data_IF_961745682140
#
_entry.id   IF_961745682140
#
_cell.length_a   1.000
_cell.length_b   1.000
_cell.length_c   1.000
_cell.angle_alpha   90.00
_cell.angle_beta   90.00
_cell.angle_gamma   90.00
#
_symmetry.space_group_name_H-M   'P 1'
#
loop_
_entity.id
_entity.type
_entity.pdbx_description
1 polymer ?
#
# COMPACT_ATOMS: atom_id res chain seq x y z
N UNK A 1 10.67 -31.29 22.25
CA UNK A 1 11.04 -31.62 20.70
C UNK A 1 10.66 -31.13 19.71
N UNK A 2 11.50 -30.62 18.78
CA UNK A 2 11.57 -30.42 17.04
C UNK A 2 11.39 -31.38 16.25
N UNK A 3 10.34 -31.74 15.69
CA UNK A 3 10.10 -32.51 14.83
C UNK A 3 11.56 -32.32 13.41
N UNK A 4 12.57 -32.90 13.61
CA UNK A 4 13.42 -32.86 12.61
C UNK A 4 12.91 -33.70 11.26
N UNK A 5 12.33 -33.46 10.36
CA UNK A 5 11.58 -33.60 9.37
C UNK A 5 12.50 -33.93 8.38
N UNK A 6 13.29 -35.09 8.19
CA UNK A 6 13.82 -35.44 7.48
C UNK A 6 13.46 -35.23 5.72
N UNK A 7 14.35 -35.09 4.80
CA UNK A 7 13.55 -34.44 3.12
C UNK A 7 13.83 -35.70 2.79
N UNK A 8 12.56 -36.34 2.76
CA UNK A 8 12.04 -37.44 1.68
C UNK A 8 13.01 -37.42 0.11
N UNK A 9 13.32 -38.21 -0.54
CA UNK A 9 14.33 -38.00 -1.78
C UNK A 9 12.84 -37.91 -2.93
N UNK A 10 13.21 -36.85 -3.55
CA UNK A 10 12.76 -36.62 -5.21
C UNK A 10 11.06 -35.27 -4.37
N UNK A 11 11.27 -35.11 -2.99
CA UNK A 11 9.88 -34.24 -2.77
C UNK A 11 10.83 -32.69 -2.74
N UNK A 12 10.16 -31.89 -3.08
CA UNK A 12 11.04 -30.21 -2.73
C UNK A 12 9.64 -30.33 -0.96
N UNK A 13 10.95 -29.37 -0.73
CA UNK A 13 10.23 -29.25 1.15
C UNK A 13 9.97 -27.89 0.75
N UNK A 14 8.93 -27.93 1.70
CA UNK A 14 8.00 -26.69 2.12
C UNK A 14 8.81 -24.79 2.21
N UNK A 15 8.47 -23.96 0.91
CA UNK A 15 9.35 -22.94 0.40
C UNK A 15 8.91 -21.74 2.00
N UNK A 16 9.84 -21.86 2.52
CA UNK A 16 10.13 -20.22 3.37
C UNK A 16 10.52 -19.15 2.90
N UNK A 17 10.37 -18.16 3.24
CA UNK A 17 11.09 -16.81 2.73
C UNK A 17 10.36 -15.90 4.38
N UNK A 18 11.05 -14.64 4.51
CA UNK A 18 11.27 -13.71 5.84
C UNK A 18 11.89 -12.59 4.90
N UNK A 19 10.75 -11.37 4.92
CA UNK A 19 10.74 -10.20 4.43
C UNK A 19 11.50 -9.20 5.79
N UNK A 20 12.71 -9.18 5.76
CA UNK A 20 12.91 -7.83 6.35
C UNK A 20 13.34 -6.43 5.89
N UNK A 21 13.34 -5.78 7.00
CA UNK A 21 13.09 -3.91 6.08
C UNK A 21 13.69 -3.35 7.06
N UNK A 22 15.12 -2.19 6.42
CA UNK A 22 15.81 -1.15 7.33
C UNK A 22 15.05 0.31 6.82
N UNK A 23 14.84 0.74 8.44
CA UNK A 23 14.52 2.31 8.34
C UNK A 23 15.38 3.20 8.72
N UNK A 24 15.83 3.89 7.71
CA UNK A 24 16.72 4.94 8.00
C UNK A 24 16.18 6.00 8.84
N UNK A 25 15.54 6.90 8.58
CA UNK A 25 14.11 8.22 9.16
C UNK A 25 13.86 7.95 9.93
N UNK A 26 14.09 9.32 11.01
CA UNK A 26 12.56 9.27 12.48
C UNK A 26 11.46 9.53 11.01
N UNK A 27 11.22 9.92 10.35
CA UNK A 27 10.01 10.08 9.59
C UNK A 27 9.22 8.81 9.24
N UNK A 28 9.90 7.69 8.47
CA UNK A 28 9.65 6.76 8.18
C UNK A 28 9.06 5.71 9.45
N UNK A 29 10.15 5.70 10.70
CA UNK A 29 9.77 5.22 11.91
C UNK A 29 8.57 5.34 12.44
N UNK A 30 8.48 6.90 13.08
CA UNK A 30 7.13 7.58 12.79
C UNK A 30 5.67 6.48 12.35
N UNK A 31 5.76 6.39 10.68
CA UNK A 31 4.99 6.05 10.47
C UNK A 31 5.04 4.60 10.51
N UNK A 32 6.28 3.73 10.77
CA UNK A 32 5.60 2.30 11.64
C UNK A 32 5.04 2.65 12.78
N UNK A 33 5.29 2.74 13.22
CA UNK A 33 5.34 2.98 14.74
C UNK A 33 3.64 3.44 14.86
N UNK A 34 3.68 4.34 13.90
CA UNK A 34 2.18 4.97 13.93
C UNK A 34 2.44 6.24 15.67
N UNK A 35 1.20 6.56 15.92
CA UNK A 35 0.55 7.57 16.93
C UNK A 35 -0.71 7.46 17.50
N UNK A 36 -0.44 6.96 19.11
CA UNK A 36 -2.01 6.94 19.63
C UNK A 36 -2.33 8.31 19.88
N UNK A 37 -3.49 8.35 19.97
CA UNK A 37 -4.07 9.91 20.24
C UNK A 37 -3.76 10.74 21.99
N UNK A 38 -2.79 11.29 21.92
CA UNK A 38 -2.18 12.35 23.27
C UNK A 38 -3.16 12.94 23.66
N UNK A 39 -3.97 12.52 24.15
CA UNK A 39 -5.09 12.87 25.69
C UNK A 39 -3.90 13.50 26.52
N UNK A 40 -3.55 14.68 26.29
CA UNK A 40 -2.47 15.38 27.33
C UNK A 40 -2.96 15.57 28.91
N UNK A 41 -2.61 14.52 29.32
CA UNK A 41 -2.63 14.44 30.72
C UNK A 41 -2.82 15.77 31.55
N UNK A 42 -3.31 16.05 32.27
CA UNK A 42 -3.97 17.78 33.01
C UNK A 42 -1.95 18.05 33.62
N UNK A 43 -1.84 18.67 33.65
CA UNK A 43 -0.52 19.40 33.69
C UNK A 43 -0.87 19.80 34.89
N UNK A 44 -0.46 19.57 36.08
CA UNK A 44 -0.11 20.27 37.25
C UNK A 44 0.82 21.58 36.89
N UNK A 45 0.11 22.59 37.85
CA UNK A 45 0.28 24.11 37.27
C UNK A 45 0.51 24.88 36.49
N UNK A 46 -1.06 25.53 36.54
CA UNK A 46 -0.98 27.22 36.38
C UNK A 46 -0.80 27.18 34.61
N UNK A 47 -1.09 26.86 34.01
CA UNK A 47 -1.71 27.75 32.68
C UNK A 47 -2.51 26.79 31.38
N UNK A 48 -3.71 27.43 31.21
CA UNK A 48 -4.32 26.72 30.46
C UNK A 48 -3.54 27.01 28.84
N UNK A 49 -3.19 26.56 28.19
CA UNK A 49 -2.85 26.79 26.24
C UNK A 49 -4.12 26.22 25.69
N UNK A 50 -4.80 27.37 25.45
CA UNK A 50 -6.04 27.38 24.92
C UNK A 50 -5.84 26.29 23.53
N UNK A 51 -4.84 26.45 23.08
CA UNK A 51 -4.49 25.80 21.63
C UNK A 51 -4.13 24.20 22.17
N UNK A 52 -4.67 23.54 22.79
CA UNK A 52 -4.40 22.21 23.15
C UNK A 52 -5.23 21.18 22.05
N UNK A 53 -5.15 21.18 20.70
CA UNK A 53 -5.36 20.56 19.97
C UNK A 53 -5.50 19.09 19.95
N UNK A 54 -6.45 18.07 20.04
CA UNK A 54 -6.12 16.57 20.57
C UNK A 54 -5.78 16.46 19.08
N UNK A 55 -3.96 15.57 19.57
CA UNK A 55 -3.63 14.65 18.03
C UNK A 55 -4.27 13.82 17.70
N UNK A 56 -4.42 13.69 16.33
CA UNK A 56 -5.05 12.73 15.77
C UNK A 56 -3.85 11.10 15.93
N UNK A 57 -5.13 10.71 15.59
CA UNK A 57 -4.18 9.01 15.82
C UNK A 57 -3.90 8.85 14.60
N UNK A 58 -2.13 8.92 14.14
CA UNK A 58 -1.76 8.47 13.34
C UNK A 58 -1.64 6.40 13.36
N UNK A 59 -2.43 5.78 12.42
CA UNK A 59 -1.86 4.63 12.33
C UNK A 59 -0.94 3.88 12.33
N UNK A 60 -0.75 2.73 13.21
CA UNK A 60 0.92 2.19 12.56
C UNK A 60 0.97 1.64 11.09
N UNK A 61 2.02 1.10 10.88
CA UNK A 61 2.52 0.15 9.65
C UNK A 61 1.50 -1.56 10.00
N UNK A 62 2.06 -2.07 11.08
CA UNK A 62 2.03 -3.51 11.44
C UNK A 62 -0.02 -3.19 12.07
N UNK A 63 -0.58 -1.88 12.21
CA UNK A 63 -2.39 -1.84 12.53
C UNK A 63 -2.55 -1.83 10.75
N UNK A 64 -2.08 -1.35 9.73
CA UNK A 64 -2.59 -1.30 8.75
C UNK A 64 -2.62 -3.42 8.07
N UNK A 65 -1.52 -3.73 8.35
CA UNK A 65 -0.80 -5.08 7.67
C UNK A 65 -1.89 -6.06 8.45
N UNK A 66 -2.54 -5.92 9.80
CA UNK A 66 -3.33 -6.39 10.19
C UNK A 66 -5.00 -6.30 9.72
N UNK A 67 -5.46 -4.89 9.76
CA UNK A 67 -6.51 -4.36 9.09
C UNK A 67 -6.80 -5.00 7.66
N UNK A 68 -5.74 -5.01 6.63
CA UNK A 68 -5.46 -5.73 5.01
C UNK A 68 -5.45 -6.66 5.22
N UNK A 69 -5.58 -7.95 6.44
CA UNK A 69 -5.58 -9.57 6.66
C UNK A 69 -7.09 -9.56 7.17
N UNK A 70 -6.99 -8.46 8.12
CA UNK A 70 -9.09 -9.30 8.05
C UNK A 70 -9.95 -8.61 6.92
N UNK A 71 -9.98 -7.30 6.40
CA UNK A 71 -10.43 -7.29 4.70
C UNK A 71 -10.09 -8.28 3.82
N UNK A 72 -9.10 -8.68 3.36
CA UNK A 72 -8.71 -9.84 2.95
C UNK A 72 -9.48 -11.15 2.94
N UNK A 73 -9.63 -11.52 4.72
CA UNK A 73 -10.23 -12.80 5.36
C UNK A 73 -11.88 -12.85 4.69
N UNK A 74 -12.47 -11.64 5.08
CA UNK A 74 -13.68 -11.19 4.62
C UNK A 74 -13.92 -11.52 3.24
N UNK A 75 -13.09 -10.58 2.73
CA UNK A 75 -13.82 -10.83 1.04
C UNK A 75 -13.22 -12.93 0.32
N UNK A 76 -12.47 -13.05 1.40
CA UNK A 76 -12.53 -14.78 1.36
C UNK A 76 -13.62 -15.86 1.78
N UNK A 77 -14.30 -14.64 2.52
CA UNK A 77 -15.93 -14.82 3.11
C UNK A 77 -17.08 -14.83 2.30
N UNK A 78 -16.71 -14.36 1.09
CA UNK A 78 -17.44 -13.89 -0.21
C UNK A 78 -18.26 -12.18 0.74
N UNK A 79 -17.84 -11.50 0.99
CA UNK A 79 -17.98 -10.00 1.75
C UNK A 79 -17.86 -9.33 0.57
N UNK A 80 -18.62 -8.90 -0.55
CA UNK A 80 -18.72 -8.08 -1.83
C UNK A 80 -18.20 -6.13 -1.15
N UNK A 81 -18.75 -6.36 0.18
CA UNK A 81 -17.80 -4.60 0.30
C UNK A 81 -16.15 -4.60 0.65
N UNK A 82 -16.20 -6.40 1.43
CA UNK A 82 -14.28 -6.39 2.09
C UNK A 82 -13.64 -6.32 0.19
N UNK A 83 -14.46 -6.93 -0.67
CA UNK A 83 -13.76 -7.04 -2.36
C UNK A 83 -13.82 -5.63 -2.52
N UNK A 84 -14.33 -4.64 -2.70
CA UNK A 84 -14.45 -3.31 -2.88
C UNK A 84 -13.32 -2.63 -2.01
N UNK A 85 -13.20 -2.91 -0.84
CA UNK A 85 -11.88 -2.26 -0.27
C UNK A 85 -10.93 -2.68 -0.76
N UNK A 86 -10.91 -4.28 -0.74
CA UNK A 86 -9.71 -4.95 -1.13
C UNK A 86 -9.10 -3.82 -2.79
N UNK A 87 -10.30 -4.00 -3.79
CA UNK A 87 -9.70 -3.14 -4.97
C UNK A 87 -9.46 -1.69 -4.57
N UNK A 88 -10.46 -0.70 -3.49
CA UNK A 88 -9.98 0.45 -3.38
C UNK A 88 -8.46 0.48 -2.97
N UNK A 89 -7.92 -0.16 -2.01
CA UNK A 89 -6.55 -0.25 -1.36
C UNK A 89 -5.36 -0.39 -2.23
N UNK A 90 -5.54 -1.61 -3.52
CA UNK A 90 -4.98 -1.76 -4.46
C UNK A 90 -4.62 -0.92 -5.35
N UNK A 91 -5.70 -0.19 -5.65
CA UNK A 91 -5.48 1.03 -6.81
C UNK A 91 -4.97 2.62 -5.98
N UNK A 92 -5.67 2.61 -4.38
CA UNK A 92 -4.38 3.66 -3.94
C UNK A 92 -3.09 3.05 -3.27
N UNK A 93 -3.01 1.98 -3.68
CA UNK A 93 -1.44 1.80 -3.27
C UNK A 93 -0.78 1.73 -4.94
N UNK A 94 -1.03 1.79 -5.63
CA UNK A 94 -0.79 1.80 -6.84
C UNK A 94 -0.59 3.39 -7.69
N UNK A 95 -1.80 3.98 -7.47
CA UNK A 95 -1.21 5.79 -7.29
C UNK A 95 -0.75 5.90 -6.47
N UNK A 96 -0.20 5.75 -5.66
CA UNK A 96 0.88 6.11 -4.73
C UNK A 96 2.18 5.68 -4.97
N UNK A 97 2.40 4.16 -5.61
CA UNK A 97 3.76 4.14 -5.38
C UNK A 97 4.09 5.14 -7.05
N UNK A 98 3.26 4.96 -7.69
CA UNK A 98 3.77 6.01 -9.19
C UNK A 98 4.05 7.29 -8.84
N UNK A 99 3.49 7.93 -7.79
CA UNK A 99 2.83 9.60 -7.29
C UNK A 99 4.51 9.27 -6.52
N UNK A 100 5.20 8.62 -5.58
CA UNK A 100 6.49 8.00 -4.91
C UNK A 100 7.93 8.20 -5.63
N UNK A 101 7.57 7.40 -6.86
CA UNK A 101 8.80 7.51 -7.80
C UNK A 101 8.82 8.93 -8.72
N UNK A 102 7.73 9.37 -8.75
CA UNK A 102 7.67 10.67 -9.42
C UNK A 102 8.42 11.91 -8.51
N UNK A 103 8.05 11.83 -7.09
CA UNK A 103 8.91 13.00 -6.23
C UNK A 103 10.26 12.10 -6.08
N UNK A 104 10.89 11.13 -6.41
CA UNK A 104 12.28 10.40 -5.85
C UNK A 104 12.65 11.07 -7.52
N UNK A 105 12.16 10.85 -8.80
CA UNK A 105 13.19 11.22 -9.53
C UNK A 105 12.89 12.54 -10.07
N UNK A 106 12.00 13.26 -9.75
CA UNK A 106 12.11 14.90 -9.64
C UNK A 106 13.19 14.88 -8.80
N UNK A 107 13.53 14.97 -7.64
CA UNK A 107 14.62 14.61 -6.63
C UNK A 107 16.09 14.46 -7.27
N UNK A 108 16.31 13.14 -7.85
CA UNK A 108 17.23 12.88 -8.60
C UNK A 108 17.84 13.97 -9.68
N UNK A 109 17.03 14.08 -10.26
CA UNK A 109 17.00 15.36 -11.87
C UNK A 109 17.81 16.85 -11.31
N UNK A 110 17.15 16.68 -9.80
CA UNK A 110 17.87 18.30 -9.21
C UNK A 110 19.23 17.98 -8.77
N UNK A 111 19.61 16.91 -8.02
CA UNK A 111 20.78 16.47 -8.07
C UNK A 111 20.92 16.40 -8.59
N UNK A 112 21.27 15.66 -10.05
CA UNK A 112 22.04 15.63 -11.30
C UNK A 112 22.55 16.93 -12.01
N UNK A 113 22.30 18.39 -10.97
CA UNK A 113 22.87 19.37 -11.33
C UNK A 113 24.31 19.64 -11.01
N UNK A 114 24.72 18.82 -9.74
CA UNK A 114 25.80 18.92 -9.39
C UNK A 114 26.80 19.01 -10.73
N UNK A 115 27.82 20.39 -10.43
CA UNK A 115 29.06 20.65 -11.42
C UNK A 115 30.11 19.04 -11.43
N UNK A 116 30.69 18.61 -12.41
CA UNK A 116 30.96 17.68 -12.63
C UNK A 116 32.40 17.56 -12.12
N UNK A 117 33.26 18.27 -10.96
CA UNK A 117 34.24 18.04 -10.40
C UNK A 117 33.88 17.58 -9.11
N UNK A 118 32.40 17.63 -8.89
CA UNK A 118 32.28 17.61 -7.15
C UNK A 118 31.43 16.31 -7.39
N UNK A 119 31.95 15.48 -6.50
CA UNK A 119 31.28 13.91 -6.18
C UNK A 119 30.78 14.03 -4.87
N UNK A 120 29.36 13.32 -4.98
CA UNK A 120 28.78 13.23 -3.73
C UNK A 120 28.37 11.41 -3.52
N UNK A 121 28.60 11.32 -2.09
CA UNK A 121 28.06 9.66 -1.74
C UNK A 121 26.96 9.78 -1.43
N UNK A 122 26.23 8.16 -1.80
CA UNK A 122 24.71 8.17 -1.53
C UNK A 122 25.11 8.50 0.15
N UNK A 123 23.81 9.07 0.23
CA UNK A 123 22.89 8.53 1.93
C UNK A 123 22.56 7.47 2.42
N UNK A 124 23.34 7.21 3.98
CA UNK A 124 23.22 6.15 4.61
C UNK A 124 22.67 6.60 5.86
N UNK A 125 22.21 5.99 7.08
CA UNK A 125 21.93 5.80 8.12
C UNK A 125 22.80 5.21 9.08
N UNK A 126 23.29 5.48 9.70
CA UNK A 126 24.46 5.01 11.22
C UNK A 126 23.68 3.73 11.94
N UNK A 127 22.43 3.98 12.43
CA UNK A 127 21.97 3.38 12.96
C UNK A 127 20.49 2.96 12.46
N UNK A 128 20.34 2.40 11.27
CA UNK A 128 18.76 2.37 10.54
C UNK A 128 17.92 0.86 11.72
N UNK A 129 16.44 1.15 11.78
CA UNK A 129 15.67 0.41 12.28
C UNK A 129 15.17 -0.72 11.55
N UNK A 130 15.72 -1.81 12.01
CA UNK A 130 15.54 -3.63 11.41
C UNK A 130 14.39 -4.09 11.56
N UNK A 131 14.01 -4.33 10.52
CA UNK A 131 12.10 -5.44 11.22
C UNK A 131 12.01 -6.29 10.32
N UNK A 132 11.84 -7.24 10.95
CA UNK A 132 10.93 -8.23 10.31
C UNK A 132 9.17 -8.15 9.87
N UNK A 133 9.34 -8.15 8.83
CA UNK A 133 8.06 -7.85 8.48
C UNK A 133 7.23 -9.40 7.66
N UNK A 134 5.75 -9.45 8.26
CA UNK A 134 4.87 -10.58 8.12
C UNK A 134 3.77 -9.90 7.82
N UNK A 135 3.03 -10.33 6.37
CA UNK A 135 1.59 -10.09 6.19
C UNK A 135 1.29 -10.88 5.24
N UNK A 136 0.48 -11.43 5.89
CA UNK A 136 -1.29 -12.23 4.97
C UNK A 136 -1.42 -12.07 3.81
N UNK A 137 -1.38 -11.02 3.60
CA UNK A 137 -1.43 -10.35 1.85
C UNK A 137 -0.85 -9.94 0.99
N UNK A 138 -0.71 -9.84 -0.31
CA UNK A 138 0.04 -8.86 -0.91
C UNK A 138 0.48 -7.56 -0.70
N UNK A 139 -0.94 -7.09 -0.33
CA UNK A 139 -1.56 -5.48 0.12
C UNK A 139 -0.63 -5.08 1.31
N UNK A 140 -0.57 -5.64 2.20
CA UNK A 140 0.27 -5.43 3.20
C UNK A 140 1.70 -5.24 2.76
N UNK A 141 2.26 -6.28 2.23
CA UNK A 141 3.73 -6.37 1.56
C UNK A 141 3.26 -4.65 0.81
N UNK A 142 2.98 -4.68 -0.35
CA UNK A 142 3.05 -3.35 -1.29
C UNK A 142 2.93 -2.13 -0.40
N UNK A 143 2.45 -1.73 0.39
CA UNK A 143 2.13 -0.93 1.44
C UNK A 143 3.44 -0.74 2.18
N UNK A 144 3.84 -1.80 2.75
CA UNK A 144 5.26 -1.78 3.25
C UNK A 144 6.67 -1.13 2.04
N UNK A 145 6.25 -1.64 0.81
CA UNK A 145 7.00 -1.05 -0.37
C UNK A 145 6.93 0.61 -0.41
N UNK A 146 5.86 1.01 0.17
CA UNK A 146 5.47 2.41 -0.33
C UNK A 146 6.31 2.92 1.02
N UNK A 147 6.35 2.57 1.99
CA UNK A 147 7.09 3.07 2.81
C UNK A 147 8.41 3.38 3.27
N UNK A 148 8.96 1.76 2.53
CA UNK A 148 10.46 2.16 2.08
C UNK A 148 11.07 3.56 0.88
N UNK A 149 10.08 3.45 -0.32
CA UNK A 149 9.89 4.81 -0.88
C UNK A 149 9.88 6.22 0.00
N UNK A 150 8.93 6.08 0.41
CA UNK A 150 9.29 7.06 1.31
C UNK A 150 10.48 7.83 2.07
N UNK A 151 10.62 6.50 3.04
CA UNK A 151 12.20 6.69 4.01
C UNK A 151 13.19 7.15 2.82
N UNK A 152 13.33 5.95 1.73
CA UNK A 152 14.15 6.91 0.50
C UNK A 152 14.21 8.44 0.10
N UNK A 153 12.83 8.64 -0.09
CA UNK A 153 12.73 10.27 -0.50
C UNK A 153 12.85 11.19 0.70
N UNK A 154 12.77 10.85 1.90
CA UNK A 154 13.27 11.75 3.41
C UNK A 154 14.81 11.55 2.95
N UNK A 155 15.70 10.48 2.58
CA UNK A 155 16.96 10.63 3.16
C UNK A 155 17.21 11.40 1.96
N UNK A 156 16.90 11.01 0.55
CA UNK A 156 17.06 12.11 -0.45
C UNK A 156 16.73 13.50 -0.20
N UNK A 157 15.61 13.86 0.32
CA UNK A 157 15.58 14.84 0.37
C UNK A 157 16.65 15.77 1.16
N UNK A 158 16.97 15.20 2.04
CA UNK A 158 17.66 15.67 3.53
C UNK A 158 19.10 16.25 2.94
N UNK A 159 19.30 15.00 1.96
CA UNK A 159 20.98 14.99 1.59
C UNK A 159 21.13 15.99 0.60
N UNK A 160 19.43 16.55 -0.63
CA UNK A 160 19.49 17.62 -1.54
C UNK A 160 19.36 18.87 -0.60
N UNK A 161 18.90 18.90 0.24
CA UNK A 161 18.81 20.36 1.34
C UNK A 161 20.09 20.43 1.73
N UNK A 162 20.76 19.69 2.49
CA UNK A 162 21.86 19.38 2.96
C UNK A 162 22.74 20.30 2.36
N UNK A 163 23.18 20.08 1.07
CA UNK A 163 24.09 20.37 -0.32
C UNK A 163 23.17 21.66 -1.21
N UNK A 164 22.59 22.32 -0.38
CA UNK A 164 21.84 23.09 -1.17
C UNK A 164 21.21 23.19 -2.85
N UNK A 165 21.03 22.13 -3.02
CA UNK A 165 19.98 21.63 -3.77
C UNK A 165 18.47 22.11 -4.01
N UNK A 166 18.11 21.86 -2.92
CA UNK A 166 16.70 22.45 -2.35
C UNK A 166 16.56 23.65 -1.26
N UNK A 167 15.55 23.82 -1.21
CA UNK A 167 15.69 25.20 -0.06
C UNK A 167 14.73 24.29 0.91
N UNK A 168 14.52 24.19 2.83
CA UNK A 168 14.33 24.01 3.54
C UNK A 168 12.54 23.88 3.37
N UNK A 169 12.19 25.16 2.41
CA UNK A 169 10.33 24.62 2.31
C UNK A 169 10.28 23.42 1.87
N UNK A 170 11.11 23.20 0.39
CA UNK A 170 10.98 22.19 -0.69
C UNK A 170 11.23 20.85 0.02
N UNK A 171 12.12 20.77 0.94
CA UNK A 171 11.98 19.33 2.11
C UNK A 171 11.05 19.08 2.62
N UNK A 172 10.34 20.44 3.04
CA UNK A 172 9.16 20.10 4.21
C UNK A 172 8.02 19.25 2.90
N UNK A 173 8.16 20.49 1.85
CA UNK A 173 6.81 19.54 1.19
C UNK A 173 7.20 18.49 0.90
N UNK A 174 7.80 17.76 0.10
CA UNK A 174 8.92 16.84 -0.21
C UNK A 174 8.23 16.06 1.16
N UNK A 175 8.47 16.04 2.11
CA UNK A 175 8.19 14.98 3.58
C UNK A 175 6.61 14.94 3.87
N UNK A 176 5.93 16.27 3.22
CA UNK A 176 4.81 16.21 3.31
C UNK A 176 3.88 15.39 2.67
N UNK A 177 4.56 15.73 1.23
CA UNK A 177 3.58 14.74 0.15
C UNK A 177 3.54 13.07 0.19
N UNK A 178 5.15 13.18 0.18
CA UNK A 178 5.40 11.73 0.48
C UNK A 178 4.66 11.08 1.61
N UNK A 179 4.89 11.85 3.07
CA UNK A 179 4.32 11.18 3.90
C UNK A 179 2.49 10.84 3.77
N UNK A 180 1.88 11.62 3.19
CA UNK A 180 0.50 12.11 3.04
C UNK A 180 -0.32 10.52 2.10
N UNK A 181 0.93 10.39 1.04
CA UNK A 181 0.70 8.99 0.38
C UNK A 181 0.08 8.09 1.07
N UNK A 182 1.51 7.68 2.12
CA UNK A 182 1.14 6.83 3.00
C UNK A 182 -0.12 6.73 4.16
N UNK A 183 -0.28 7.72 4.53
CA UNK A 183 -1.31 8.39 5.53
C UNK A 183 -2.52 8.12 5.06
N UNK A 184 -2.72 8.38 3.86
CA UNK A 184 -4.09 8.24 2.89
C UNK A 184 -4.74 7.20 2.73
N UNK A 185 -3.41 5.83 2.25
CA UNK A 185 -3.92 4.57 2.61
C UNK A 185 -4.34 3.54 3.71
N UNK A 186 -3.76 4.20 5.03
CA UNK A 186 -4.11 4.20 6.53
C UNK A 186 -5.55 4.46 6.54
N UNK A 187 -5.67 5.53 6.33
CA UNK A 187 -7.08 5.98 6.53
C UNK A 187 -8.21 5.48 5.06
N UNK A 188 -7.94 5.11 4.22
CA UNK A 188 -8.83 4.30 3.72
C UNK A 188 -9.11 2.49 4.30
N UNK A 189 -7.90 1.97 4.70
CA UNK A 189 -8.46 0.91 5.63
C UNK A 189 -8.95 1.44 7.03
N UNK A 190 -8.59 2.08 7.41
CA UNK A 190 -9.34 2.65 8.83
C UNK A 190 -10.89 2.81 8.69
N UNK A 191 -11.25 3.14 8.07
CA UNK A 191 -12.93 3.52 7.76
C UNK A 191 -13.99 1.96 7.10
N UNK A 192 -12.89 1.34 6.97
CA UNK A 192 -13.57 0.16 6.82
C UNK A 192 -14.30 -1.05 7.78
N UNK A 193 -15.41 -1.29 7.85
CA UNK A 193 -16.03 -1.54 9.08
C UNK A 193 -17.15 -3.26 8.19
N UNK A 194 -16.75 -4.18 9.39
CA UNK A 194 -17.43 -5.40 9.00
C UNK A 194 -18.62 -5.62 9.08
N UNK A 195 -19.29 -6.04 8.54
CA UNK A 195 -20.59 -6.52 8.63
C UNK A 195 -20.71 -8.20 8.26
N UNK A 196 -21.28 -9.27 8.91
CA UNK A 196 -21.28 -10.41 8.21
C UNK A 196 -22.81 -10.68 7.22
N UNK A 197 -22.10 -10.20 5.98
CA UNK A 197 -22.89 -10.59 4.36
C UNK A 197 -22.28 -10.82 3.70
N UNK A 198 -23.04 -11.71 2.69
CA UNK A 198 -22.26 -12.37 1.36
C UNK A 198 -23.26 -11.83 0.25
N UNK A 199 -22.43 -12.58 -0.75
CA UNK A 199 -23.39 -12.44 -1.96
C UNK A 199 -24.63 -13.05 -2.25
N UNK A 200 -24.66 -14.18 -1.70
CA UNK A 200 -26.28 -15.41 -1.50
C UNK A 200 -27.05 -14.23 -0.81
N UNK A 201 -26.64 -13.82 0.07
CA UNK A 201 -27.44 -12.82 1.56
C UNK A 201 -28.34 -11.65 0.56
N UNK A 202 -27.64 -11.42 -0.26
CA UNK A 202 -27.77 -9.93 -1.19
C UNK A 202 -29.08 -10.63 -1.82
N UNK A 203 -28.37 -11.85 -2.83
CA UNK A 203 -29.33 -12.31 -3.69
C UNK A 203 -30.64 -12.91 -3.22
N UNK A 204 -31.03 -13.62 -2.14
CA UNK A 204 -31.96 -13.64 -1.07
C UNK A 204 -32.52 -12.15 -0.62
N UNK A 205 -32.33 -10.84 -0.80
CA UNK A 205 -32.87 -9.97 -0.26
C UNK A 205 -33.03 -9.89 1.42
N UNK A 206 -32.35 -10.77 2.32
CA UNK A 206 -32.51 -11.00 3.43
C UNK A 206 -32.29 -9.65 4.71
N UNK A 207 -32.75 -9.55 5.62
CA UNK A 207 -32.41 -8.83 6.69
C UNK A 207 -31.02 -8.29 6.88
N UNK A 208 -29.84 -9.58 6.86
CA UNK A 208 -28.74 -8.71 6.13
C UNK A 208 -28.32 -7.95 5.16
N UNK A 209 -28.33 -8.15 3.89
CA UNK A 209 -28.39 -7.70 3.07
C UNK A 209 -29.39 -5.89 3.08
N UNK A 210 -29.82 -5.87 3.55
CA UNK A 210 -31.13 -4.96 3.76
C UNK A 210 -30.34 -3.99 5.09
N UNK A 211 -29.88 -4.23 6.12
CA UNK A 211 -29.23 -3.55 6.94
C UNK A 211 -27.69 -3.18 6.58
N UNK A 212 -27.23 -4.00 5.34
CA UNK A 212 -25.69 -3.59 4.89
C UNK A 212 -25.83 -2.46 4.04
N UNK A 213 -26.80 -2.87 3.02
CA UNK A 213 -27.33 -1.57 2.18
C UNK A 213 -27.31 -0.43 3.09
N UNK A 214 -28.45 -0.41 4.32
CA UNK A 214 -28.32 0.60 4.92
C UNK A 214 -27.64 1.09 5.60
N UNK A 215 -27.32 0.96 5.85
CA UNK A 215 -25.76 1.24 6.68
C UNK A 215 -24.65 1.80 5.87
N UNK A 216 -24.14 1.19 4.62
CA UNK A 216 -22.81 1.46 3.58
C UNK A 216 -22.95 1.83 2.15
N UNK A 217 -24.70 1.63 1.93
CA UNK A 217 -24.80 1.95 0.36
C UNK A 217 -25.26 0.63 -0.16
N UNK A 218 -25.11 0.53 -1.43
CA UNK A 218 -25.12 -0.49 -2.53
C UNK A 218 -23.47 -0.76 -2.54
N UNK A 219 -23.21 -1.60 -3.00
CA UNK A 219 -21.92 -2.34 -3.63
C UNK A 219 -21.92 -1.71 -5.24
N UNK A 220 -20.74 -1.74 -6.14
CA UNK A 220 -20.97 -1.28 -7.28
C UNK A 220 -21.27 -2.57 -8.46
N UNK A 221 -22.16 -2.32 -9.08
CA UNK A 221 -22.37 -3.96 -9.76
C UNK A 221 -21.28 -5.07 -10.42
N UNK A 222 -20.35 -4.32 -10.52
CA UNK A 222 -19.56 -5.69 -11.17
C UNK A 222 -18.04 -5.96 -9.85
N UNK A 223 -18.38 -5.13 -8.93
CA UNK A 223 -17.67 -5.39 -7.92
C UNK A 223 -18.76 -6.73 -7.52
N UNK A 224 -20.26 -6.56 -6.98
CA UNK A 224 -20.72 -7.44 -6.63
C UNK A 224 -21.23 -8.67 -7.49
N UNK A 225 -20.73 -8.87 -8.73
CA UNK A 225 -20.75 -9.75 -9.78
C UNK A 225 -19.27 -10.34 -9.52
N UNK A 226 -18.50 -9.49 -9.13
CA UNK A 226 -16.77 -10.12 -9.50
C UNK A 226 -16.11 -9.71 -10.43
N UNK A 227 -16.63 -9.29 -11.36
CA UNK A 227 -16.13 -8.99 -12.59
C UNK A 227 -14.84 -7.75 -11.92
N UNK A 228 -14.69 -6.69 -11.45
CA UNK A 228 -13.72 -5.80 -10.79
C UNK A 228 -13.39 -6.31 -9.68
N UNK A 229 -12.44 -6.96 -9.38
CA UNK A 229 -12.05 -7.08 -8.00
C UNK A 229 -10.75 -6.70 -7.79
N UNK A 230 -9.93 -6.58 -6.91
CA UNK A 230 -7.89 -7.17 -6.54
C UNK A 230 -7.38 -7.99 -7.04
N UNK A 231 -6.86 -7.90 -7.67
CA UNK A 231 -5.36 -8.88 -7.94
C UNK A 231 -4.87 -9.64 -6.95
N UNK A 232 -5.36 -9.15 -5.89
CA UNK A 232 -4.84 -9.99 -4.44
C UNK A 232 -6.07 -10.45 -3.10
N UNK A 233 -7.36 -10.36 -4.36
CA UNK A 233 -8.36 -10.80 -3.53
C UNK A 233 -8.64 -12.48 -3.43
N UNK A 234 -8.58 -13.09 -2.87
CA UNK A 234 -9.29 -15.13 -3.01
C UNK A 234 -10.40 -15.34 -3.87
N UNK A 235 -10.52 -16.02 -4.33
CA UNK A 235 -11.73 -16.34 -5.29
C UNK A 235 -13.18 -16.58 -4.75
N UNK A 236 -13.97 -15.97 -5.89
CA UNK A 236 -14.98 -16.05 -5.45
C UNK A 236 -15.81 -16.92 -5.25
N UNK A 237 -16.70 -16.84 -4.47
CA UNK A 237 -17.38 -18.46 -4.05
C UNK A 237 -18.69 -18.45 -5.16
N UNK A 238 -18.14 -19.37 -6.21
CA UNK A 238 -18.95 -19.63 -7.81
C UNK A 238 -20.74 -19.57 -7.66
N UNK A 239 -21.08 -20.25 -6.40
CA UNK A 239 -22.49 -20.43 -6.03
C UNK A 239 -23.33 -19.49 -5.27
N UNK A 240 -22.50 -17.87 -5.06
CA UNK A 240 -23.08 -17.24 -4.62
C UNK A 240 -23.27 -16.43 -6.13
N UNK A 241 -22.61 -16.31 -7.25
CA UNK A 241 -22.69 -15.71 -8.43
C UNK A 241 -23.30 -16.46 -9.19
N UNK A 242 -23.95 -17.70 -9.05
CA UNK A 242 -24.98 -18.41 -9.60
C UNK A 242 -26.27 -17.95 -8.74
N UNK A 243 -26.01 -17.57 -7.69
CA UNK A 243 -27.46 -16.94 -6.89
C UNK A 243 -27.83 -15.55 -7.17
N UNK A 244 -27.14 -14.85 -8.00
CA UNK A 244 -27.20 -13.19 -7.97
C UNK A 244 -27.81 -13.08 -9.58
N UNK A 245 -27.35 -14.41 -10.44
CA UNK A 245 -27.52 -14.61 -11.87
C UNK A 245 -29.02 -15.25 -12.03
N UNK A 246 -29.61 -15.85 -10.96
CA UNK A 246 -30.95 -16.59 -10.84
C UNK A 246 -31.40 -15.21 -10.65
N UNK A 247 -31.25 -14.62 -9.63
CA UNK A 247 -32.14 -13.33 -9.34
C UNK A 247 -32.55 -12.30 -10.16
N UNK A 248 -31.46 -12.21 -10.94
CA UNK A 248 -31.13 -11.18 -12.08
C UNK A 248 -32.33 -11.91 -13.61
N UNK A 249 -32.47 -13.22 -13.49
CA UNK A 249 -33.30 -14.28 -14.86
C UNK A 249 -34.65 -13.96 -14.37
N UNK A 250 -35.57 -13.75 -13.68
CA UNK A 250 -36.89 -13.61 -13.19
C UNK A 250 -37.17 -12.47 -14.13
N UNK A 251 -36.44 -10.97 -14.56
CA UNK A 251 -36.57 -10.07 -14.79
C UNK A 251 -37.20 -10.02 -16.79
N UNK A 252 -36.23 -10.99 -16.74
CA UNK A 252 -35.78 -10.87 -18.65
C UNK A 252 -36.20 -12.48 -19.03
N UNK A 253 -37.57 -12.27 -20.31
CA UNK A 253 -37.42 -13.35 -21.02
C UNK A 253 -36.33 -13.42 -22.13
N UNK A 254 -35.73 -14.83 -22.75
CA UNK A 254 -34.73 -15.38 -23.15
C UNK A 254 -34.97 -15.22 -24.45
N UNK A 255 -34.72 -14.42 -25.76
CA UNK A 255 -35.25 -14.82 -26.19
C UNK A 255 -34.00 -15.33 -27.57
N UNK A 256 -34.18 -16.27 -29.35
CA UNK A 256 -33.60 -16.57 -30.10
C UNK A 256 -32.38 -17.33 -30.04
N UNK A 257 -32.09 -18.48 -29.76
CA UNK A 257 -31.07 -19.00 -30.25
C UNK A 257 -31.18 -19.99 -32.11
N UNK A 258 -29.73 -19.67 -33.04
CA UNK A 258 -29.61 -20.57 -34.49
C UNK A 258 -28.14 -20.78 -34.40
N UNK A 259 -27.59 -21.58 -34.96
CA UNK A 259 -26.20 -22.04 -35.33
C UNK A 259 -26.00 -22.78 -36.37
N UNK A 260 -24.87 -22.78 -37.01
CA UNK A 260 -23.71 -22.76 -36.85
C UNK A 260 -22.51 -22.02 -37.05
N UNK A 261 -21.07 -22.53 -38.23
CA UNK A 261 -20.99 -23.84 -38.31
C UNK A 261 -19.03 -23.61 -38.93
N UNK A 262 -18.77 -24.69 -39.30
CA UNK A 262 -17.40 -24.88 -39.17
C UNK A 262 -16.79 -24.43 -40.43
N UNK A 263 -15.07 -24.68 -40.32
CA UNK A 263 -14.51 -24.31 -41.49
C UNK A 263 -12.82 -24.25 -41.29
N UNK A 264 -12.52 -25.46 -41.78
CA UNK A 264 -10.96 -25.91 -41.92
C UNK A 264 -9.95 -24.62 -42.83
N UNK A 265 -8.43 -24.97 -42.77
CA UNK A 265 -7.54 -25.88 -42.24
C UNK A 265 -5.90 -25.03 -42.37
N UNK A 266 -5.66 -26.31 -41.58
CA UNK A 266 -3.45 -26.08 -42.05
C UNK A 266 -2.93 -24.86 -41.82
N UNK A 267 -1.76 -24.31 -41.71
CA UNK A 267 -0.74 -25.61 -41.28
C UNK A 267 1.06 -24.79 -40.93
N UNK A 268 1.80 -25.67 -40.15
CA UNK A 268 3.01 -25.55 -39.67
C UNK A 268 3.76 -24.45 -39.00
N UNK A 269 4.84 -24.63 -38.80
CA UNK A 269 5.87 -25.24 -38.01
C UNK A 269 7.35 -25.54 -36.94
N UNK A 270 7.95 -26.50 -36.99
CA UNK A 270 9.26 -26.39 -35.54
C UNK A 270 9.91 -25.24 -35.68
N UNK A 271 10.50 -25.05 -34.02
CA UNK A 271 11.36 -24.64 -34.22
C UNK A 271 12.01 -24.68 -32.40
N UNK A 272 13.23 -25.17 -32.32
CA UNK A 272 13.66 -25.51 -31.10
C UNK A 272 14.85 -24.82 -30.05
N UNK A 273 14.96 -24.98 -28.60
CA UNK A 273 15.67 -24.27 -27.55
C UNK A 273 17.13 -24.57 -27.56
N UNK A 274 17.95 -23.05 -27.29
CA UNK A 274 18.44 -23.35 -25.82
C UNK A 274 18.70 -21.88 -25.12
N UNK A 275 19.01 -22.01 -23.82
CA UNK A 275 20.04 -21.75 -22.84
C UNK A 275 20.49 -20.42 -22.61
N UNK A 276 20.31 -19.66 -21.54
CA UNK A 276 21.45 -18.95 -20.41
C UNK A 276 22.10 -18.38 -20.78
N UNK A 277 22.63 -17.41 -20.06
CA UNK A 277 24.17 -17.06 -19.06
C UNK A 277 23.53 -15.88 -18.21
N UNK A 278 24.75 -16.18 -16.99
CA UNK A 278 24.52 -14.90 -15.93
C UNK A 278 26.17 -14.25 -16.04
N UNK A 279 26.09 -13.61 -15.05
CA UNK A 279 27.05 -12.72 -14.84
C UNK A 279 27.24 -11.40 -13.42
N UNK A 280 28.13 -11.41 -12.56
CA UNK A 280 27.58 -11.29 -11.51
C UNK A 280 28.46 -10.03 -11.07
N UNK A 281 28.44 -8.80 -10.23
CA UNK A 281 28.99 -8.48 -8.97
C UNK A 281 30.41 -7.37 -9.65
N UNK A 282 30.45 -6.12 -9.02
CA UNK A 282 31.66 -5.94 -8.02
C UNK A 282 30.81 -4.72 -7.09
N UNK A 283 31.56 -4.47 -6.28
CA UNK A 283 30.96 -3.57 -4.81
C UNK A 283 32.17 -3.17 -4.11
N UNK A 284 32.08 -1.60 -3.90
CA UNK A 284 33.10 -0.48 -3.98
C UNK A 284 33.37 0.03 -2.32
N UNK A 285 33.71 -0.50 -1.63
CA UNK A 285 33.28 0.54 0.05
C UNK A 285 33.72 2.44 0.18
N UNK A 286 33.11 3.41 0.03
CA UNK A 286 33.50 4.40 0.21
C UNK A 286 33.99 5.17 1.87
N UNK A 287 34.29 6.13 2.16
CA UNK A 287 34.84 6.09 3.22
C UNK A 287 33.58 7.27 4.25
N UNK A 288 34.18 7.85 5.81
CA UNK A 288 33.45 7.72 6.67
C UNK A 288 32.47 9.11 5.85
N UNK A 289 31.17 9.32 6.33
CA UNK A 289 30.35 10.25 5.67
C UNK A 289 30.43 11.63 6.71
N UNK A 290 30.12 12.79 6.75
CA UNK A 290 29.66 14.07 7.46
C UNK A 290 28.25 13.37 8.32
N UNK A 291 27.86 13.72 9.21
CA UNK A 291 26.98 13.33 10.35
C UNK A 291 26.27 14.23 9.96
N UNK A 292 24.76 13.48 9.61
CA UNK A 292 23.64 14.42 9.27
C UNK A 292 22.24 14.27 10.27
N UNK A 293 22.61 14.97 10.93
CA UNK A 293 21.20 14.80 12.33
C UNK A 293 20.57 15.41 12.42
N UNK A 294 19.17 14.37 12.65
CA UNK A 294 17.73 14.51 12.07
C UNK A 294 17.24 15.32 12.98
N UNK A 295 17.74 16.05 14.02
CA UNK A 295 17.33 16.73 15.30
C UNK A 295 16.44 17.87 15.06
N UNK A 296 15.93 18.03 13.50
CA UNK A 296 15.24 18.85 13.41
C UNK A 296 13.27 18.45 13.56
N UNK A 297 12.85 18.60 15.03
CA UNK A 297 11.21 18.06 15.42
C UNK A 297 10.85 19.02 14.42
N UNK A 298 10.65 19.16 13.05
CA UNK A 298 9.37 19.44 12.22
C UNK A 298 8.31 18.66 12.82
N UNK A 299 7.39 19.75 12.79
CA UNK A 299 5.71 19.58 13.22
C UNK A 299 4.52 19.11 11.77
N UNK A 300 5.02 17.85 11.08
CA UNK A 300 4.84 18.00 9.95
C UNK A 300 3.19 17.61 10.22
N UNK A 301 1.86 18.05 11.10
CA UNK A 301 0.71 17.83 11.47
C UNK A 301 0.38 19.22 11.42
N UNK A 302 0.64 20.13 10.85
CA UNK A 302 -0.08 21.19 10.69
C UNK A 302 -0.93 21.57 9.57
N UNK A 303 -2.05 21.94 9.55
CA UNK A 303 -2.95 21.38 8.56
C UNK A 303 -3.20 21.81 7.40
N UNK A 304 -2.07 23.61 7.30
CA UNK A 304 -1.76 24.21 6.18
C UNK A 304 -1.23 23.60 5.05
N UNK A 305 -0.70 22.27 5.34
CA UNK A 305 0.07 21.55 4.14
C UNK A 305 -1.14 20.32 3.81
N UNK A 306 -2.42 20.22 4.08
CA UNK A 306 -3.34 19.52 3.46
C UNK A 306 -4.60 20.26 2.36
N UNK A 307 -4.36 21.06 1.76
CA UNK A 307 -4.96 21.78 1.52
C UNK A 307 -3.75 21.51 -0.17
N UNK A 308 -4.63 21.37 -1.83
CA UNK A 308 -3.58 21.69 -2.91
C UNK A 308 -3.20 22.63 -3.37
N UNK A 309 -2.19 22.89 -3.98
CA UNK A 309 -1.90 24.72 -4.11
C UNK A 309 -3.02 25.30 -4.80
N UNK A 310 -3.24 26.51 -4.04
CA UNK A 310 -4.41 27.46 -5.22
C UNK A 310 -3.66 27.30 -6.23
N UNK A 311 -4.48 27.87 -7.43
CA UNK A 311 -4.14 28.50 -8.94
C UNK A 311 -3.11 29.76 -9.02
N UNK A 312 -2.44 29.61 -9.63
CA UNK A 312 -1.68 31.52 -9.47
C UNK A 312 -3.09 32.00 -10.53
N UNK A 313 -3.31 33.17 -10.43
CA UNK A 313 -4.15 34.29 -11.16
C UNK A 313 -3.53 34.31 -12.13
N UNK A 314 -4.19 34.53 -13.26
CA UNK A 314 -3.90 34.85 -14.96
C UNK A 314 -3.91 36.69 -14.82
#
# INVERSE_FOLDING_TARGET
MSDEQTPEPGKAGALRSAMNVSLNTHYAIRLWEGRHPEYRSKKQGGRKKENSRQRSLIFSMPGFIQKAGRINQDSANDNPWADAKMWELENLINTAMGKMQEELDGLKKVMSMVPAQVTISDITSVSPLNIGVFSRTPVGYRCVWLLVGFDQLAMQAFQAAHYGFISRRELNSCLGRGGYLVRQIYGAAQKYRYLPVTREDIAMNNDRAREAIKLFGNVEPDILSGKVRSSFSPPVNRRSIDALNRGTADENPPEGHITAVEGNDDSSEFGDVPAQSQTQTEEATAPEANELTDDIDIDMDDLSTLLPPSPEPE
#
